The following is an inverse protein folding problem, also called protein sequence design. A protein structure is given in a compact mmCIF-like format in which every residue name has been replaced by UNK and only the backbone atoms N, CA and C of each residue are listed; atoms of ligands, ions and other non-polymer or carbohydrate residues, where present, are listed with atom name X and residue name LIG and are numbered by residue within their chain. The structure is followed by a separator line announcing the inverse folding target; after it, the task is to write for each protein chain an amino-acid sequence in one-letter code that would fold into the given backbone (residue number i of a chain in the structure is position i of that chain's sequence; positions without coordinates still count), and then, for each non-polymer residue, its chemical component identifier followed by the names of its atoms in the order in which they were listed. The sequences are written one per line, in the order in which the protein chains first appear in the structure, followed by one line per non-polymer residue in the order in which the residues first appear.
data_IF_954961912648
#
_entry.id   IF_954961912648
#
_cell.length_a   1.000
_cell.length_b   1.000
_cell.length_c   1.000
_cell.angle_alpha   90.00
_cell.angle_beta   90.00
_cell.angle_gamma   90.00
#
_symmetry.space_group_name_H-M   'P 1'
#
loop_
_entity.id
_entity.type
_entity.pdbx_description
1 polymer ?
#
# COMPACT_ATOMS: atom_id res chain seq x y z
N UNK A 1 -11.97 -4.75 10.36
CA UNK A 1 -11.34 -5.36 11.13
C UNK A 1 -10.65 -6.35 10.44
N UNK A 2 -9.31 -6.67 9.81
CA UNK A 2 -8.82 -7.91 9.22
C UNK A 2 -8.28 -8.96 9.81
N UNK A 3 -8.00 -10.29 8.92
CA UNK A 3 -8.89 -10.91 9.77
C UNK A 3 -7.35 -11.59 9.92
N UNK A 4 -7.47 -12.89 11.51
CA UNK A 4 -5.89 -13.40 11.32
C UNK A 4 -5.50 -14.13 10.12
N UNK A 5 -6.28 -14.52 9.35
CA UNK A 5 -6.18 -15.50 8.00
C UNK A 5 -5.35 -14.93 7.10
N UNK A 6 -5.74 -13.41 6.78
CA UNK A 6 -5.13 -12.58 6.41
C UNK A 6 -3.54 -12.35 6.45
N UNK A 7 -3.25 -11.71 7.86
CA UNK A 7 -2.11 -11.58 7.93
C UNK A 7 -1.14 -12.23 7.99
N UNK A 8 -1.55 -14.32 8.50
CA UNK A 8 -0.64 -14.76 8.06
C UNK A 8 -0.10 -15.19 6.32
N UNK A 9 -1.30 -14.81 5.59
CA UNK A 9 -0.63 -14.73 4.16
C UNK A 9 0.30 -13.54 3.68
N UNK A 10 -0.21 -12.27 4.24
CA UNK A 10 0.41 -11.61 4.28
C UNK A 10 2.55 -11.85 4.27
N UNK A 11 2.00 -12.70 5.99
CA UNK A 11 3.86 -13.15 6.54
C UNK A 11 4.16 -14.50 6.45
N UNK A 12 3.11 -15.03 5.34
CA UNK A 12 4.25 -16.45 4.79
C UNK A 12 5.71 -16.07 3.68
N UNK A 13 5.79 -16.99 3.44
CA UNK A 13 6.42 -17.22 2.67
C UNK A 13 6.56 -16.61 1.18
N UNK A 14 7.34 -16.26 0.37
CA UNK A 14 6.85 -15.91 -1.22
C UNK A 14 5.97 -17.21 -1.88
N UNK A 15 6.57 -18.49 -1.93
CA UNK A 15 6.01 -18.71 -2.72
C UNK A 15 4.15 -19.38 -2.17
N UNK A 16 4.18 -19.07 -0.87
CA UNK A 16 3.14 -19.00 -0.60
C UNK A 16 1.99 -17.92 -0.76
N UNK A 17 2.76 -16.71 -0.23
CA UNK A 17 2.01 -15.33 -1.22
C UNK A 17 1.93 -15.54 -2.25
N UNK A 18 2.53 -15.88 -3.16
CA UNK A 18 2.17 -15.66 -4.71
C UNK A 18 1.20 -16.85 -5.36
N UNK A 19 1.09 -17.64 -4.38
CA UNK A 19 0.05 -18.76 -4.65
C UNK A 19 -1.81 -18.09 -4.27
N UNK A 20 -1.05 -17.50 -2.69
CA UNK A 20 -2.68 -16.58 -2.35
C UNK A 20 -2.71 -15.44 -3.37
N UNK A 21 -1.77 -14.74 -4.19
CA UNK A 21 -2.26 -13.52 -5.04
C UNK A 21 -3.12 -14.19 -6.65
N UNK A 22 -3.22 -15.32 -7.15
CA UNK A 22 -3.36 -16.00 -8.02
C UNK A 22 -4.61 -15.80 -7.94
N UNK A 23 -5.92 -16.36 -6.70
CA UNK A 23 -6.92 -16.17 -6.30
C UNK A 23 -7.25 -14.80 -5.83
N UNK A 24 -6.46 -14.04 -5.31
CA UNK A 24 -6.61 -12.81 -4.56
C UNK A 24 -7.75 -12.04 -6.09
N UNK A 25 -9.00 -11.71 -5.59
CA UNK A 25 -9.97 -11.00 -6.28
C UNK A 25 -9.50 -9.54 -6.56
N UNK A 26 -8.78 -8.50 -5.65
CA UNK A 26 -8.73 -7.44 -6.15
C UNK A 26 -7.22 -6.97 -6.43
N UNK A 27 -7.07 -6.59 -7.40
CA UNK A 27 -5.35 -6.13 -7.83
C UNK A 27 -4.86 -5.49 -7.15
N UNK A 28 -4.61 -4.47 -6.09
CA UNK A 28 -4.37 -4.16 -4.66
C UNK A 28 -3.66 -5.20 -4.43
N UNK A 29 -4.59 -6.10 -3.66
CA UNK A 29 -4.43 -7.40 -2.51
C UNK A 29 -3.62 -7.99 -3.58
N UNK A 30 -3.85 -8.74 -4.90
CA UNK A 30 -2.36 -9.40 -5.37
C UNK A 30 -1.37 -8.62 -5.88
N UNK A 31 -1.35 -7.46 -5.97
CA UNK A 31 -0.29 -7.28 -6.08
C UNK A 31 1.11 -7.00 -4.54
N UNK A 32 0.10 -6.72 -3.84
CA UNK A 32 0.59 -6.82 -2.60
C UNK A 32 1.47 -8.26 -1.90
N UNK A 33 0.81 -9.35 -2.28
CA UNK A 33 0.60 -10.51 -2.39
C UNK A 33 2.08 -11.28 -3.43
N UNK A 34 2.66 -10.63 -4.61
CA UNK A 34 3.18 -10.43 -5.51
C UNK A 34 4.79 -9.70 -5.28
N UNK A 35 4.65 -9.07 -3.93
CA UNK A 35 5.56 -8.03 -3.67
C UNK A 35 6.82 -9.12 -2.65
N UNK A 36 7.72 -8.67 -2.25
CA UNK A 36 8.61 -9.57 -1.73
C UNK A 36 8.14 -9.80 -0.30
N UNK A 37 8.43 -10.72 0.40
CA UNK A 37 8.36 -10.85 2.18
C UNK A 37 8.89 -9.68 2.89
N UNK A 38 9.51 -8.65 2.96
CA UNK A 38 10.13 -7.25 3.21
C UNK A 38 9.02 -6.36 3.05
N UNK A 39 8.75 -6.21 2.01
CA UNK A 39 7.75 -5.10 1.73
C UNK A 39 6.38 -5.53 2.29
N UNK A 40 5.67 -6.53 2.10
CA UNK A 40 4.61 -7.16 3.18
C UNK A 40 4.69 -7.25 4.39
N UNK A 41 5.92 -7.53 5.26
CA UNK A 41 6.01 -7.04 6.71
C UNK A 41 6.01 -5.43 6.81
N UNK A 42 6.56 -5.08 6.00
CA UNK A 42 6.27 -3.50 6.05
C UNK A 42 4.99 -3.50 5.88
N UNK A 43 4.48 -3.30 5.22
CA UNK A 43 3.05 -3.23 5.11
C UNK A 43 2.12 -3.92 6.48
N UNK A 44 2.23 -4.56 7.13
CA UNK A 44 1.72 -5.71 7.80
C UNK A 44 2.21 -4.71 9.62
N UNK A 45 3.37 -4.19 9.15
CA UNK A 45 3.62 -3.28 10.49
C UNK A 45 2.93 -2.45 10.42
N UNK A 46 2.90 -1.49 9.84
CA UNK A 46 2.71 -0.01 9.33
C UNK A 46 1.45 0.50 8.93
N UNK A 47 0.61 -0.24 8.40
CA UNK A 47 -0.79 -0.55 8.06
C UNK A 47 -1.68 -1.01 8.31
N UNK A 48 -1.22 -2.67 7.84
CA UNK A 48 -2.50 -3.26 8.51
C UNK A 48 -2.86 -3.28 9.29
N UNK A 49 -4.34 -3.79 9.85
CA UNK A 49 -4.83 -4.22 11.08
C UNK A 49 -4.96 -2.98 12.31
N UNK A 50 -4.90 -1.58 11.76
CA UNK A 50 -5.16 -0.16 12.08
C UNK A 50 -6.61 0.69 11.81
N UNK A 51 -6.81 1.39 12.88
CA UNK A 51 -8.55 1.59 12.60
C UNK A 51 -8.16 2.87 11.37
N UNK A 52 -7.10 3.23 11.50
CA UNK A 52 -6.80 4.24 10.19
C UNK A 52 -6.31 3.66 8.67
N UNK A 53 -6.57 2.20 8.63
CA UNK A 53 -5.86 2.01 7.80
C UNK A 53 -5.40 2.46 6.06
N UNK A 54 -6.79 3.31 5.86
CA UNK A 54 -6.79 3.56 4.70
C UNK A 54 -5.70 5.06 4.54
N UNK A 55 -5.56 5.93 5.57
CA UNK A 55 -4.61 6.64 5.68
C UNK A 55 -3.33 6.05 5.37
N UNK A 56 -3.29 5.67 6.46
CA UNK A 56 -2.02 4.77 7.01
C UNK A 56 -1.25 3.94 5.34
N UNK A 57 -2.25 3.27 5.03
CA UNK A 57 -1.73 2.99 3.30
C UNK A 57 -1.41 3.72 2.17
N UNK A 58 -2.14 5.27 2.45
CA UNK A 58 -1.91 6.12 1.26
C UNK A 58 -0.37 6.75 2.16
N UNK A 59 -0.07 6.89 3.36
CA UNK A 59 0.94 7.67 4.00
C UNK A 59 2.10 6.68 3.21
N UNK A 60 1.99 5.03 3.27
CA UNK A 60 3.17 3.90 2.92
C UNK A 60 3.05 3.82 1.49
N UNK A 61 2.03 3.94 1.19
CA UNK A 61 2.54 4.32 -0.30
C UNK A 61 3.31 5.35 -1.00
N UNK A 62 3.43 6.51 -0.71
CA UNK A 62 3.71 7.99 -0.88
C UNK A 62 5.01 7.66 -0.10
N UNK A 63 5.80 7.19 0.81
CA UNK A 63 7.07 7.04 1.32
C UNK A 63 7.62 5.66 0.60
N UNK A 64 7.20 4.90 -0.19
CA UNK A 64 7.85 3.93 -0.86
C UNK A 64 8.99 4.24 -1.56
N UNK A 65 10.02 3.48 -2.26
CA UNK A 65 10.91 3.75 -3.18
C UNK A 65 10.28 3.82 -4.37
N UNK A 66 11.04 4.74 -5.54
CA UNK A 66 10.36 4.99 -6.80
C UNK A 66 9.90 3.45 -7.58
N UNK A 67 10.42 2.65 -7.33
CA UNK A 67 10.37 1.24 -7.77
C UNK A 67 9.44 0.68 -7.41
N UNK A 68 8.65 0.34 -6.09
CA UNK A 68 7.52 0.14 -5.27
C UNK A 68 6.37 0.89 -6.04
N UNK A 69 6.65 1.93 -5.88
CA UNK A 69 5.51 2.88 -6.87
C UNK A 69 5.50 3.08 -8.01
N UNK A 70 6.29 3.47 -9.02
CA UNK A 70 6.23 2.66 -10.44
C UNK A 70 5.18 1.05 -10.46
N UNK A 71 6.09 0.17 -9.98
CA UNK A 71 4.85 -1.00 -9.76
C UNK A 71 3.60 -0.65 -9.79
N UNK A 72 3.03 -0.12 -8.36
CA UNK A 72 1.97 -0.13 -8.04
C UNK A 72 1.13 0.79 -8.89
N UNK A 73 1.46 1.78 -9.59
CA UNK A 73 1.15 2.06 -10.27
C UNK A 73 0.61 1.67 -11.39
N UNK A 74 1.41 0.82 -12.37
CA UNK A 74 1.55 -0.01 -13.75
C UNK A 74 0.94 -0.85 -13.39
N UNK A 75 0.61 -1.87 -12.15
CA UNK A 75 -0.23 -2.98 -11.81
C UNK A 75 -1.56 -2.81 -11.48
N UNK A 76 -1.79 -1.76 -10.89
CA UNK A 76 -2.84 -1.83 -10.04
C UNK A 76 -3.14 -0.23 -10.28
N UNK A 77 -3.14 0.77 -10.55
CA UNK A 77 -3.52 2.32 -10.94
C UNK A 77 -3.73 2.12 -12.02
N UNK A 78 -2.91 2.42 -13.36
CA UNK A 78 -3.41 2.45 -14.76
C UNK A 78 -4.31 1.62 -15.55
N UNK A 79 -4.27 0.23 -14.17
CA UNK A 79 -5.61 -1.06 -14.89
C UNK A 79 -7.25 -0.37 -13.87
N UNK A 80 -7.17 0.26 -13.15
CA UNK A 80 -8.32 0.91 -12.63
C UNK A 80 -9.54 1.73 -14.14
N UNK A 81 -10.56 1.71 -13.33
CA UNK A 81 -11.33 2.73 -14.55
C UNK A 81 -12.53 2.44 -13.44
N UNK A 82 -12.67 4.80 -13.48
CA UNK A 82 -11.94 5.40 -14.13
C UNK A 82 -10.48 5.32 -13.55
N UNK A 83 -9.61 5.56 -14.31
CA UNK A 83 -8.49 5.80 -14.17
C UNK A 83 -7.83 7.25 -13.05
N UNK A 84 -7.17 6.77 -11.79
CA UNK A 84 -7.37 7.90 -10.63
C UNK A 84 -6.28 8.79 -11.19
N UNK A 85 -6.06 9.62 -12.14
CA UNK A 85 -5.44 10.56 -12.26
C UNK A 85 -4.42 11.63 -11.24
N UNK A 86 -5.14 11.91 -9.85
CA UNK A 86 -5.05 12.47 -9.12
C UNK A 86 -3.80 11.71 -8.56
N UNK A 87 -4.48 10.29 -7.82
CA UNK A 87 -3.71 9.52 -7.32
C UNK A 87 -1.87 9.14 -8.26
N UNK A 88 -2.07 8.54 -9.13
CA UNK A 88 -0.87 8.39 -9.65
C UNK A 88 0.01 10.12 -10.35
N UNK A 89 -0.48 10.97 -10.48
CA UNK A 89 0.24 12.27 -10.40
C UNK A 89 1.03 12.13 -8.65
N UNK A 90 0.13 12.24 -8.22
CA UNK A 90 0.88 12.42 -6.64
C UNK A 90 2.15 10.99 -6.27
N UNK A 91 2.03 10.53 -6.78
CA UNK A 91 2.52 9.07 -6.75
C UNK A 91 4.05 9.21 -7.57
N UNK A 92 3.96 9.87 -8.58
CA UNK A 92 5.12 10.31 -9.73
C UNK A 92 6.48 11.73 -9.37
N UNK A 93 5.20 12.20 -8.35
CA UNK A 93 5.94 13.34 -7.89
C UNK A 93 6.98 12.96 -6.69
N UNK A 94 8.62 13.81 -6.75
CA UNK A 94 9.80 14.01 -6.20
C UNK A 94 9.32 13.80 -4.53
N UNK A 95 10.33 13.40 -4.08
CA UNK A 95 10.25 12.76 -2.63
C UNK A 95 9.70 13.80 -1.55
N UNK A 96 10.17 15.08 -1.97
CA UNK A 96 9.75 16.42 -1.16
C UNK A 96 8.38 16.39 -1.30
N UNK A 97 8.04 16.86 -2.63
CA UNK A 97 6.51 17.13 -2.75
C UNK A 97 5.93 16.18 -1.87
N UNK A 98 6.11 14.87 -2.10
CA UNK A 98 5.45 13.69 -1.27
C UNK A 98 5.43 13.29 0.32
N UNK A 99 6.57 14.17 0.86
CA UNK A 99 6.72 14.06 2.62
C UNK A 99 5.98 15.46 2.86
N UNK A 100 6.31 16.67 1.87
CA UNK A 100 5.11 17.63 2.65
C UNK A 100 3.86 17.72 2.31
N UNK A 101 3.33 16.78 1.34
CA UNK A 101 1.83 16.75 0.87
C UNK A 101 1.26 15.52 2.30
N UNK A 102 2.74 14.54 2.94
CA UNK A 102 2.41 13.83 3.71
C UNK A 102 2.29 14.66 4.90
N UNK A 103 2.90 15.23 5.60
CA UNK A 103 2.83 16.28 6.61
C UNK A 103 1.70 17.19 6.77
N UNK A 104 1.69 18.08 5.42
CA UNK A 104 1.00 19.18 5.48
C UNK A 104 -0.46 19.03 5.11
N UNK A 105 -0.91 18.08 4.24
CA UNK A 105 -2.05 17.71 4.33
C UNK A 105 -2.85 16.44 4.86
N UNK A 106 -1.88 15.27 4.93
CA UNK A 106 -2.68 14.21 5.60
C UNK A 106 -2.83 14.04 6.95
N UNK A 107 -1.29 14.42 7.49
CA UNK A 107 -1.57 14.51 8.69
C UNK A 107 -1.40 16.09 9.75
N UNK A 108 -2.18 16.82 8.85
CA UNK A 108 -2.65 17.88 9.29
C UNK A 108 -4.22 18.06 9.41
N UNK A 109 -4.85 16.92 9.06
CA UNK A 109 -6.37 16.68 9.28
C UNK A 109 -6.83 15.79 10.41
N UNK A 110 -5.57 15.74 11.07
CA UNK A 110 -5.82 14.99 12.22
C UNK A 110 -4.18 13.90 13.06
N UNK A 111 -4.37 13.39 14.28
CA UNK A 111 -3.29 12.32 13.90
C UNK A 111 -3.88 11.32 14.22
N UNK A 112 -2.68 10.28 13.27
CA UNK A 112 -3.17 8.43 13.63
C UNK A 112 -3.65 8.26 14.62
N UNK A 113 -4.23 6.98 14.86
CA UNK A 113 -4.46 6.51 15.99
C UNK A 113 -3.06 5.67 16.72
N UNK A 114 -3.39 5.59 17.77
CA UNK A 114 -2.20 4.64 18.21
C UNK A 114 -2.26 3.40 18.23
N UNK A 115 -1.86 2.38 17.65
CA UNK A 115 -1.87 0.90 17.07
C UNK A 115 -2.61 0.38 18.52
#
# INVERSE_FOLDING_TARGET
MASPAERQVLLAPDVVARAAARVAPQREQRWMLSQPRELRRHFVRHVFDHPDMERRQEIWMLTQTDEVRETYIAEVLERQHPRPHQEIWMLRQPIDVRESYVHDVILAEGPLSSP
#
